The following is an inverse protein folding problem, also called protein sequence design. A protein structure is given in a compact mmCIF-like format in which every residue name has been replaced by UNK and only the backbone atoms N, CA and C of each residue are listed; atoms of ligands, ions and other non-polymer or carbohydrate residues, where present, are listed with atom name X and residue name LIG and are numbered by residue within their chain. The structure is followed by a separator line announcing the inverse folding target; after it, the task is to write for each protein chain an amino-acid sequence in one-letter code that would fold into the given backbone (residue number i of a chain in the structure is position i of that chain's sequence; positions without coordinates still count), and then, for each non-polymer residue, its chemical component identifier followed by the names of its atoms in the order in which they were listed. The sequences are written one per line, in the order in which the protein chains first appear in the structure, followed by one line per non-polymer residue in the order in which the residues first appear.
data_IF_168590340714
#
_entry.id   IF_168590340714
#
_cell.length_a   1.000
_cell.length_b   1.000
_cell.length_c   1.000
_cell.angle_alpha   90.00
_cell.angle_beta   90.00
_cell.angle_gamma   90.00
#
_symmetry.space_group_name_H-M   'P 1'
#
loop_
_entity.id
_entity.type
_entity.pdbx_description
1 polymer ?
#
# COMPACT_ATOMS: atom_id res chain seq x y z
N UNK A 1 -54.29 -49.42 44.32
CA UNK A 1 -54.64 -48.82 43.18
C UNK A 1 -53.82 -47.89 42.70
N UNK A 2 -53.64 -47.51 41.51
CA UNK A 2 -52.84 -46.17 40.69
C UNK A 2 -53.56 -45.20 41.12
N UNK A 3 -53.78 -43.90 40.46
CA UNK A 3 -52.09 -43.16 39.77
C UNK A 3 -51.89 -41.79 40.75
N UNK A 4 -50.75 -40.89 40.36
CA UNK A 4 -50.60 -40.47 38.84
C UNK A 4 -49.63 -39.56 39.15
N UNK A 5 -48.46 -39.53 38.10
CA UNK A 5 -47.26 -39.13 37.99
C UNK A 5 -47.70 -37.68 37.33
N UNK A 6 -47.25 -36.46 37.94
CA UNK A 6 -46.85 -35.11 37.37
C UNK A 6 -45.58 -34.69 36.82
N UNK A 7 -44.83 -35.03 35.94
CA UNK A 7 -44.16 -34.14 35.64
C UNK A 7 -44.04 -32.82 35.60
N UNK A 8 -43.06 -31.89 36.19
CA UNK A 8 -43.17 -30.38 35.94
C UNK A 8 -41.52 -30.26 35.48
N UNK A 9 -41.79 -30.05 33.64
CA UNK A 9 -40.34 -29.46 33.37
C UNK A 9 -40.40 -28.00 33.34
N UNK A 10 -39.40 -27.47 34.18
CA UNK A 10 -39.19 -26.03 33.97
C UNK A 10 -37.82 -25.87 32.89
N UNK A 11 -38.48 -24.72 32.03
CA UNK A 11 -37.58 -24.46 31.05
C UNK A 11 -36.46 -23.84 31.19
N UNK A 12 -35.71 -23.80 30.33
CA UNK A 12 -34.39 -23.07 30.32
C UNK A 12 -34.83 -22.15 29.50
N UNK A 13 -34.52 -20.72 30.38
CA UNK A 13 -34.71 -19.65 29.89
C UNK A 13 -33.11 -19.70 29.24
N UNK A 14 -32.85 -19.90 27.85
CA UNK A 14 -31.51 -19.03 27.05
C UNK A 14 -31.65 -17.31 27.15
N UNK A 15 -30.53 -16.85 27.42
CA UNK A 15 -30.32 -15.88 27.18
C UNK A 15 -29.92 -15.62 26.02
N UNK A 16 -31.13 -14.79 25.85
CA UNK A 16 -30.97 -14.05 24.25
C UNK A 16 -29.99 -12.85 24.25
N UNK A 17 -28.30 -12.77 24.24
CA UNK A 17 -27.69 -12.03 23.87
C UNK A 17 -28.11 -11.31 22.77
N UNK A 18 -28.58 -10.10 23.07
CA UNK A 18 -28.97 -8.91 22.03
C UNK A 18 -27.45 -8.45 21.75
N UNK A 19 -26.93 -8.94 20.78
CA UNK A 19 -25.76 -8.35 19.73
C UNK A 19 -26.99 -7.07 19.07
N UNK A 20 -26.30 -5.96 19.42
CA UNK A 20 -26.89 -5.21 18.52
C UNK A 20 -25.33 -4.87 17.48
N UNK A 21 -25.60 -4.79 16.29
CA UNK A 21 -24.71 -4.79 15.35
C UNK A 21 -24.83 -3.54 15.24
N UNK A 22 -24.38 -2.51 15.63
CA UNK A 22 -23.96 -0.86 15.39
C UNK A 22 -23.54 -0.86 13.81
N UNK A 23 -24.13 -0.57 13.25
CA UNK A 23 -23.53 0.47 11.67
C UNK A 23 -23.37 1.06 11.45
N UNK A 24 -21.91 1.37 11.73
CA UNK A 24 -21.50 2.73 11.12
C UNK A 24 -21.28 3.20 10.08
N UNK A 25 -22.69 3.81 9.56
CA UNK A 25 -22.64 4.38 8.72
C UNK A 25 -21.47 5.16 8.39
N UNK A 26 -20.30 4.86 7.73
CA UNK A 26 -18.96 5.78 7.16
C UNK A 26 -19.31 6.78 6.23
N UNK A 27 -18.79 7.93 6.50
CA UNK A 27 -19.64 9.16 5.13
C UNK A 27 -18.58 8.48 3.98
N UNK A 28 -19.48 9.14 2.75
CA UNK A 28 -19.37 8.70 1.50
C UNK A 28 -17.89 9.28 1.00
N UNK A 29 -17.19 8.10 0.29
CA UNK A 29 -15.48 9.11 -0.05
C UNK A 29 -15.70 10.42 -0.93
N UNK A 30 -15.42 11.16 -0.48
CA UNK A 30 -15.95 13.08 -0.97
C UNK A 30 -15.21 12.91 -2.37
N UNK A 31 -13.97 12.16 -2.73
CA UNK A 31 -13.47 12.11 -4.43
C UNK A 31 -13.13 10.95 -5.08
N UNK A 32 -13.16 10.59 -6.17
CA UNK A 32 -13.48 9.57 -6.78
C UNK A 32 -12.19 9.26 -6.99
N UNK A 33 -11.64 7.84 -6.79
CA UNK A 33 -10.64 7.31 -6.77
C UNK A 33 -9.67 7.60 -8.45
N UNK A 34 -8.97 8.53 -8.83
CA UNK A 34 -8.19 8.87 -9.72
C UNK A 34 -6.79 7.44 -10.07
N UNK A 35 -7.05 6.86 -11.09
CA UNK A 35 -5.93 5.71 -11.53
C UNK A 35 -4.71 6.76 -11.63
N UNK A 36 -3.64 5.62 -11.47
CA UNK A 36 -2.24 6.15 -12.25
C UNK A 36 -2.26 6.37 -13.54
N UNK A 37 -1.04 7.50 -14.02
CA UNK A 37 -1.67 7.16 -15.71
C UNK A 37 -0.19 6.99 -16.13
N UNK A 38 -0.17 6.04 -17.04
CA UNK A 38 0.76 4.95 -17.73
C UNK A 38 2.00 6.19 -18.19
N UNK A 39 3.07 6.20 -17.76
CA UNK A 39 4.15 6.86 -17.77
C UNK A 39 5.87 6.70 -18.77
N UNK A 40 5.25 4.93 -19.07
CA UNK A 40 6.62 4.73 -19.89
C UNK A 40 7.03 3.29 -19.56
N UNK A 41 7.79 2.95 -20.60
CA UNK A 41 8.52 1.76 -20.23
C UNK A 41 10.18 1.49 -19.53
N UNK A 42 10.06 1.29 -19.17
CA UNK A 42 11.75 1.71 -17.84
C UNK A 42 12.34 0.24 -17.73
N UNK A 43 14.09 0.33 -17.94
CA UNK A 43 14.51 -0.45 -17.22
C UNK A 43 14.57 -1.04 -15.90
N UNK A 44 14.45 -2.41 -15.53
CA UNK A 44 15.01 -2.77 -14.59
C UNK A 44 15.91 -3.62 -14.06
N UNK A 45 16.66 -3.66 -12.91
CA UNK A 45 17.82 -4.48 -12.32
C UNK A 45 18.38 -4.66 -11.44
N UNK A 46 19.62 -4.33 -10.92
CA UNK A 46 20.08 -4.24 -9.68
C UNK A 46 20.78 -2.98 -9.88
N UNK A 47 20.60 -2.12 -8.51
CA UNK A 47 19.32 -1.74 -7.60
C UNK A 47 18.34 -1.56 -8.51
N UNK A 48 17.24 -2.02 -7.58
CA UNK A 48 15.93 -1.87 -8.62
C UNK A 48 15.41 -1.03 -9.01
N UNK A 49 14.64 -0.58 -10.07
CA UNK A 49 14.02 0.98 -10.22
C UNK A 49 13.18 1.32 -9.28
N UNK A 50 11.96 0.44 -8.80
CA UNK A 50 11.00 0.66 -7.83
C UNK A 50 11.78 -0.16 -6.51
N UNK A 51 11.86 0.76 -5.28
CA UNK A 51 12.53 0.27 -4.22
C UNK A 51 11.79 -0.94 -3.37
N UNK A 52 10.43 -0.87 -3.96
CA UNK A 52 9.32 -1.66 -3.15
C UNK A 52 8.48 -2.96 -4.03
N UNK A 53 8.77 -4.08 -3.70
CA UNK A 53 8.31 -4.66 -4.23
C UNK A 53 6.90 -5.43 -3.19
N UNK A 54 6.06 -5.62 -4.14
CA UNK A 54 4.80 -5.47 -3.23
C UNK A 54 4.19 -7.60 -2.74
N UNK A 55 3.95 -7.57 -1.76
CA UNK A 55 3.59 -8.34 -1.33
C UNK A 55 2.39 -9.21 -2.35
N UNK A 56 1.69 -8.46 -2.94
CA UNK A 56 0.42 -9.29 -3.48
C UNK A 56 0.95 -10.64 -4.60
N UNK A 57 -0.27 -11.06 -4.89
CA UNK A 57 0.20 -12.25 -5.85
C UNK A 57 0.35 -11.63 -7.18
N UNK A 58 1.71 -12.14 -7.76
CA UNK A 58 1.33 -12.27 -9.15
C UNK A 58 0.54 -12.59 -10.27
N UNK A 59 -0.19 -13.64 -9.48
CA UNK A 59 -0.91 -14.79 -10.03
C UNK A 59 -2.10 -14.13 -11.04
N UNK A 60 -2.83 -13.31 -10.24
CA UNK A 60 -4.17 -12.37 -10.74
C UNK A 60 -3.97 -11.14 -10.84
N UNK A 61 -2.79 -10.01 -10.99
CA UNK A 61 -2.49 -8.92 -10.63
C UNK A 61 -3.20 -8.41 -12.06
N UNK A 62 -3.47 -7.05 -11.97
CA UNK A 62 -4.25 -6.34 -13.21
C UNK A 62 -3.53 -4.88 -12.77
N UNK A 63 -3.46 -3.76 -13.92
CA UNK A 63 -2.11 -2.65 -13.35
C UNK A 63 -3.07 -1.71 -12.10
N UNK A 64 -4.56 -1.96 -12.20
CA UNK A 64 -5.57 -1.31 -10.96
C UNK A 64 -5.12 -1.92 -9.79
N UNK A 65 -4.64 -3.13 -9.65
CA UNK A 65 -4.25 -3.61 -8.32
C UNK A 65 -3.19 -4.04 -8.09
N UNK A 66 -2.39 -3.56 -8.77
CA UNK A 66 -0.60 -2.57 -8.15
C UNK A 66 -0.76 -1.40 -7.75
N UNK A 67 -1.39 -0.32 -9.01
CA UNK A 67 -1.60 0.85 -8.70
C UNK A 67 -2.39 1.55 -7.39
N UNK A 68 -3.73 0.72 -7.22
CA UNK A 68 -4.31 0.31 -6.03
C UNK A 68 -3.19 0.25 -4.61
N UNK A 69 -2.56 -0.70 -4.59
CA UNK A 69 -1.48 -0.90 -3.32
C UNK A 69 -0.47 0.05 -3.21
N UNK A 70 0.39 -0.01 -4.30
CA UNK A 70 0.96 1.87 -4.64
C UNK A 70 0.67 3.18 -4.12
N UNK A 71 -0.72 3.26 -4.52
CA UNK A 71 -1.08 4.52 -3.81
C UNK A 71 -1.39 4.78 -2.37
N UNK A 72 -1.90 3.59 -1.88
CA UNK A 72 -2.49 3.66 -0.65
C UNK A 72 -3.77 4.25 0.18
N UNK A 73 -4.57 4.30 -1.14
CA UNK A 73 -5.56 4.29 -0.62
C UNK A 73 -6.98 3.60 -1.68
N UNK A 74 -7.28 2.72 0.05
CA UNK A 74 -8.22 1.87 0.20
C UNK A 74 -8.84 1.90 1.94
N UNK A 75 -9.27 2.75 2.37
CA UNK A 75 -10.43 2.19 3.37
C UNK A 75 -11.32 0.94 3.09
N UNK A 76 -11.16 0.15 3.42
CA UNK A 76 -11.71 -0.80 3.54
C UNK A 76 -13.84 -0.92 2.80
N UNK A 77 -14.02 -1.28 1.31
CA UNK A 77 -14.71 -2.03 1.36
C UNK A 77 -14.46 -3.22 -0.19
N UNK A 78 -14.42 -4.15 0.04
CA UNK A 78 -14.47 -5.55 -0.79
C UNK A 78 -16.29 -5.15 -1.65
N UNK A 79 -15.87 -5.05 -2.92
CA UNK A 79 -17.00 -5.25 -4.02
C UNK A 79 -16.62 -6.83 -4.36
N UNK A 80 -16.98 -8.18 -3.65
CA UNK A 80 -16.71 -9.43 -3.96
C UNK A 80 -16.16 -10.20 -4.46
N UNK A 81 -15.14 -10.32 -3.88
CA UNK A 81 -14.60 -11.91 -4.68
C UNK A 81 -14.38 -13.01 -3.31
N UNK A 82 -15.39 -13.95 -3.43
CA UNK A 82 -14.94 -14.80 -2.27
C UNK A 82 -13.92 -15.63 -2.07
N UNK A 83 -12.98 -16.07 -1.26
CA UNK A 83 -12.94 -16.99 -0.59
C UNK A 83 -11.57 -16.54 0.83
N UNK A 84 -11.69 -17.20 1.87
CA UNK A 84 -10.99 -17.40 3.14
C UNK A 84 -9.60 -17.17 2.62
N UNK A 85 -9.25 -16.17 3.42
CA UNK A 85 -7.35 -15.73 3.96
C UNK A 85 -7.32 -14.54 4.35
N UNK A 86 -6.98 -14.23 5.68
CA UNK A 86 -6.41 -13.60 6.61
C UNK A 86 -6.65 -11.73 6.36
N UNK A 87 -7.22 -11.44 7.49
CA UNK A 87 -6.78 -9.93 7.30
C UNK A 87 -5.41 -9.15 7.25
N UNK A 88 -5.49 -8.97 6.55
CA UNK A 88 -4.54 -7.42 6.24
C UNK A 88 -4.79 -7.01 4.97
N UNK A 89 -5.19 -5.69 5.64
CA UNK A 89 -5.35 -4.14 4.76
C UNK A 89 -3.96 -3.69 3.97
N UNK A 90 -4.01 -3.57 2.61
CA UNK A 90 -2.46 -3.07 2.17
C UNK A 90 -2.63 -1.75 2.82
N UNK A 91 -1.58 -1.36 3.66
CA UNK A 91 -1.49 -0.18 3.93
C UNK A 91 -0.79 0.33 2.43
N UNK A 92 -1.74 0.34 1.49
CA UNK A 92 -0.99 0.86 0.32
C UNK A 92 -0.11 2.26 0.45
N UNK A 93 0.70 2.46 -0.01
CA UNK A 93 2.20 3.01 0.88
C UNK A 93 2.74 4.76 0.32
N UNK A 94 1.45 4.96 -0.27
CA UNK A 94 1.60 6.68 -0.81
C UNK A 94 2.60 6.68 -1.49
N UNK A 95 3.18 5.82 -2.50
CA UNK A 95 4.00 6.05 -3.46
C UNK A 95 3.54 6.74 -4.70
N UNK A 96 4.19 7.21 -5.18
CA UNK A 96 4.03 8.38 -6.51
C UNK A 96 4.20 7.45 -7.87
N UNK A 97 5.16 6.28 -7.72
CA UNK A 97 5.10 5.12 -8.88
C UNK A 97 4.91 3.94 -8.37
N UNK A 98 3.80 2.96 -9.31
CA UNK A 98 3.75 1.99 -9.71
C UNK A 98 4.57 1.57 -10.74
N UNK A 99 4.96 0.25 -10.78
CA UNK A 99 5.62 -0.60 -11.91
C UNK A 99 5.45 -1.92 -11.88
N UNK A 100 5.01 -2.77 -13.09
CA UNK A 100 4.58 -4.31 -13.21
C UNK A 100 6.03 -4.76 -14.19
N UNK A 101 5.78 -5.73 -13.90
CA UNK A 101 7.43 -6.34 -14.40
C UNK A 101 6.93 -7.99 -14.37
N UNK A 102 7.57 -8.70 -15.27
CA UNK A 102 7.17 -10.14 -15.94
C UNK A 102 5.59 -10.74 -15.08
N UNK A 103 4.53 -10.22 -16.10
CA UNK A 103 3.53 -10.85 -15.87
C UNK A 103 2.27 -10.14 -14.93
N UNK A 104 3.25 -9.76 -13.58
CA UNK A 104 2.23 -9.22 -13.01
C UNK A 104 2.93 -8.92 -11.33
N UNK A 105 4.79 -8.43 -11.59
CA UNK A 105 4.83 -8.81 -10.43
C UNK A 105 4.86 -6.59 -9.95
N UNK A 106 4.25 -6.71 -8.83
CA UNK A 106 3.74 -5.20 -8.66
C UNK A 106 5.60 -4.79 -7.72
N UNK A 107 5.85 -3.30 -7.97
CA UNK A 107 7.00 -2.51 -7.58
C UNK A 107 6.00 -1.17 -7.65
N UNK A 108 6.60 -0.61 -6.22
CA UNK A 108 6.10 0.90 -6.10
C UNK A 108 7.23 1.91 -5.64
N UNK A 109 7.51 2.95 -5.31
CA UNK A 109 8.39 3.61 -5.52
C UNK A 109 8.51 5.27 -5.45
N UNK A 110 8.91 6.41 -5.05
CA UNK A 110 8.95 7.58 -5.36
C UNK A 110 9.68 8.38 -6.27
N UNK A 111 10.54 7.39 -6.87
CA UNK A 111 11.47 8.01 -7.83
C UNK A 111 11.79 6.71 -8.84
N UNK A 112 11.55 7.54 -10.62
CA UNK A 112 12.01 6.34 -10.78
C UNK A 112 13.70 6.39 -11.90
N UNK A 113 14.90 6.03 -11.64
CA UNK A 113 15.89 6.62 -11.58
C UNK A 113 16.63 5.50 -13.00
N UNK A 114 15.74 4.75 -13.59
CA UNK A 114 16.46 4.01 -14.74
C UNK A 114 16.14 4.87 -16.21
N UNK A 115 16.80 4.76 -17.17
CA UNK A 115 16.60 5.08 -18.71
C UNK A 115 15.07 4.07 -18.93
N UNK A 116 14.69 4.86 -19.82
CA UNK A 116 13.37 4.67 -20.52
C UNK A 116 13.57 3.48 -21.40
N UNK A 117 12.67 2.70 -21.66
CA UNK A 117 12.82 1.76 -22.94
C UNK A 117 12.32 1.97 -23.89
N UNK A 118 12.49 1.22 -25.13
CA UNK A 118 11.22 0.56 -26.39
C UNK A 118 10.17 0.03 -25.27
N UNK A 119 9.07 0.75 -25.84
CA UNK A 119 7.92 -0.19 -25.63
C UNK A 119 7.34 -1.60 -25.88
N UNK A 120 8.21 -2.12 -26.56
CA UNK A 120 8.77 -3.68 -27.38
C UNK A 120 8.85 -4.36 -26.09
N UNK A 121 10.15 -3.64 -25.13
CA UNK A 121 10.69 -4.52 -24.33
C UNK A 121 9.54 -4.40 -22.90
N UNK A 122 8.45 -3.90 -22.98
CA UNK A 122 7.15 -4.27 -21.86
C UNK A 122 6.10 -4.68 -22.66
N UNK A 123 5.62 -5.86 -23.21
CA UNK A 123 4.90 -5.85 -23.99
C UNK A 123 4.30 -7.79 -23.27
N UNK A 124 4.67 -7.54 -22.04
CA UNK A 124 4.14 -9.25 -21.55
C UNK A 124 2.80 -8.98 -20.66
N UNK A 125 1.40 -9.90 -20.96
CA UNK A 125 0.70 -9.66 -20.58
C UNK A 125 0.41 -9.60 -19.36
N UNK A 126 -0.59 -8.68 -18.43
CA UNK A 126 -0.85 -9.33 -16.98
C UNK A 126 -1.70 -10.67 -16.57
N UNK A 127 -1.24 -11.01 -15.86
CA UNK A 127 -2.06 -12.70 -15.26
C UNK A 127 -3.37 -12.80 -15.06
N UNK A 128 -3.86 -11.15 -14.27
CA UNK A 128 -5.12 -11.53 -14.22
C UNK A 128 -5.80 -10.62 -14.99
N UNK A 129 -5.25 -9.90 -16.01
CA UNK A 129 -5.95 -9.52 -17.46
C UNK A 129 -4.99 -9.40 -18.29
N UNK A 130 -5.43 -10.43 -19.60
CA UNK A 130 -4.36 -10.88 -20.75
C UNK A 130 -4.59 -9.44 -22.02
N UNK A 131 -5.45 -8.76 -21.59
CA UNK A 131 -5.98 -7.48 -22.18
C UNK A 131 -4.81 -6.42 -21.86
N UNK A 132 -4.91 -6.58 -20.94
CA UNK A 132 -3.15 -5.31 -20.03
C UNK A 132 -1.97 -5.36 -20.08
N UNK A 133 -0.95 -4.75 -20.01
CA UNK A 133 0.50 -4.84 -20.09
C UNK A 133 0.82 -4.70 -18.70
N UNK A 134 1.62 -5.66 -18.59
CA UNK A 134 2.61 -5.79 -17.03
C UNK A 134 4.03 -5.72 -16.98
N UNK A 135 4.31 -4.45 -18.18
CA UNK A 135 5.85 -5.05 -17.68
C UNK A 135 6.46 -6.16 -19.21
N UNK A 136 7.74 -6.56 -18.58
CA UNK A 136 8.53 -7.10 -19.65
C UNK A 136 9.62 -8.21 -18.69
N UNK A 137 10.85 -8.25 -19.48
CA UNK A 137 11.60 -9.05 -18.73
C UNK A 137 12.61 -7.63 -18.55
N UNK A 138 13.27 -7.66 -17.08
CA UNK A 138 13.55 -6.97 -16.70
C UNK A 138 13.43 -5.54 -17.22
N UNK A 139 12.10 -5.46 -17.11
CA UNK A 139 11.66 -3.70 -17.78
C UNK A 139 10.51 -4.01 -16.77
N UNK A 140 10.18 -2.27 -16.62
CA UNK A 140 9.01 -1.98 -15.61
C UNK A 140 7.91 -1.18 -16.82
N UNK A 141 6.79 -1.92 -16.56
CA UNK A 141 5.61 -0.28 -17.07
C UNK A 141 4.73 0.15 -15.89
N UNK A 142 6.04 1.27 -16.33
CA UNK A 142 5.38 2.25 -14.89
C UNK A 142 4.26 3.32 -15.04
N UNK A 143 3.36 3.07 -13.95
CA UNK A 143 2.34 3.98 -14.01
C UNK A 143 2.81 5.33 -12.94
N UNK A 144 2.48 6.56 -13.13
CA UNK A 144 2.36 7.57 -11.70
C UNK A 144 1.01 8.37 -11.38
N UNK A 145 1.04 8.42 -10.46
CA UNK A 145 0.08 8.96 -9.48
C UNK A 145 0.59 10.82 -9.69
N UNK A 146 -0.60 11.31 -10.89
CA UNK A 146 -0.23 12.76 -11.44
C UNK A 146 -0.57 13.84 -9.97
N UNK A 147 -1.32 13.77 -8.71
CA UNK A 147 -1.36 14.11 -7.64
C UNK A 147 -0.19 14.87 -6.94
N UNK A 148 1.13 14.03 -7.46
CA UNK A 148 2.61 14.63 -6.82
C UNK A 148 2.60 15.73 -7.70
N UNK A 149 2.55 16.95 -7.81
CA UNK A 149 2.96 18.35 -7.81
C UNK A 149 4.46 18.83 -8.47
N UNK A 150 5.38 18.25 -7.42
CA UNK A 150 6.81 18.41 -7.70
C UNK A 150 7.69 17.44 -7.02
N UNK A 151 8.44 17.54 -8.22
CA UNK A 151 9.33 16.08 -8.77
C UNK A 151 10.17 15.99 -7.42
N UNK A 152 10.72 14.99 -6.99
CA UNK A 152 12.06 14.44 -5.26
C UNK A 152 13.61 15.32 -5.90
N UNK A 153 13.34 15.78 -7.22
CA UNK A 153 14.63 16.39 -7.30
C UNK A 153 13.96 17.81 -7.49
N UNK A 154 13.03 18.29 -7.25
CA UNK A 154 13.17 19.67 -6.67
C UNK A 154 13.00 20.12 -5.42
N UNK A 155 12.76 19.21 -4.68
CA UNK A 155 12.52 19.43 -2.97
C UNK A 155 14.34 19.48 -1.74
N UNK A 156 14.01 20.58 -1.00
CA UNK A 156 15.51 20.91 -0.61
C UNK A 156 15.31 20.39 0.59
N UNK A 157 15.85 20.09 1.67
CA UNK A 157 15.57 19.84 3.22
C UNK A 157 15.18 20.72 3.85
N UNK A 158 15.15 22.21 2.90
CA UNK A 158 14.53 23.44 3.54
C UNK A 158 13.17 23.18 3.24
N UNK A 159 12.05 22.38 2.79
CA UNK A 159 10.91 22.55 2.18
C UNK A 159 10.35 21.54 3.63
N UNK A 160 11.60 20.94 4.16
CA UNK A 160 10.49 20.26 5.24
C UNK A 160 10.21 20.58 6.43
N UNK A 161 8.94 20.86 6.23
CA UNK A 161 8.65 21.33 8.18
C UNK A 161 7.90 20.24 8.93
N UNK A 162 7.81 21.06 10.08
CA UNK A 162 7.83 20.31 11.72
C UNK A 162 6.19 20.46 11.30
N UNK A 163 5.52 18.45 11.67
CA UNK A 163 4.37 18.27 11.82
C UNK A 163 4.06 18.27 12.85
N UNK A 164 4.99 17.80 13.78
CA UNK A 164 4.60 17.80 15.22
C UNK A 164 5.25 15.90 15.35
N UNK A 165 4.82 16.00 16.97
CA UNK A 165 5.04 14.35 17.86
C UNK A 165 4.08 13.14 17.37
N UNK A 166 4.19 12.35 16.82
CA UNK A 166 3.04 11.25 16.50
C UNK A 166 3.30 10.04 17.27
N UNK A 167 2.26 9.07 17.27
CA UNK A 167 2.37 7.89 18.11
C UNK A 167 2.96 6.94 16.85
N UNK A 168 3.96 6.43 17.22
CA UNK A 168 4.64 5.20 16.17
C UNK A 168 3.84 3.91 16.18
N UNK A 169 3.45 2.71 15.58
CA UNK A 169 2.97 1.63 16.34
C UNK A 169 2.12 1.45 16.36
N UNK A 170 0.22 2.59 15.84
CA UNK A 170 -1.09 2.47 15.87
C UNK A 170 -1.25 0.98 15.75
N UNK A 171 -2.91 0.74 15.37
CA UNK A 171 -3.76 -0.44 14.88
C UNK A 171 -3.64 -0.82 13.70
N UNK A 172 -2.87 0.47 13.30
CA UNK A 172 -2.39 0.28 11.43
C UNK A 172 -1.39 -0.10 11.37
N UNK A 173 -0.32 -0.19 11.94
CA UNK A 173 1.21 -0.13 11.64
C UNK A 173 1.52 1.00 12.02
N UNK A 174 2.91 1.06 11.47
CA UNK A 174 4.02 2.35 11.60
C UNK A 174 3.04 3.30 10.85
N UNK A 175 3.50 5.10 11.46
CA UNK A 175 2.88 6.24 10.96
C UNK A 175 4.01 6.07 9.42
N UNK A 176 5.05 5.71 9.74
CA UNK A 176 6.32 5.65 8.33
C UNK A 176 7.05 4.15 8.06
N UNK A 177 6.26 3.42 7.44
CA UNK A 177 6.18 2.00 7.34
C UNK A 177 7.76 1.90 6.48
N UNK A 178 8.59 2.89 6.03
CA UNK A 178 9.98 3.16 5.34
C UNK A 178 11.17 3.46 5.61
N UNK A 179 11.91 2.63 6.88
CA UNK A 179 12.70 3.30 7.56
C UNK A 179 14.08 3.61 6.91
N UNK A 180 14.41 4.34 6.59
CA UNK A 180 16.30 4.85 6.21
C UNK A 180 17.10 4.31 6.87
N UNK A 181 17.98 3.60 6.79
CA UNK A 181 19.49 3.01 6.97
C UNK A 181 20.74 4.17 7.14
N UNK A 182 20.46 4.42 8.33
CA UNK A 182 21.42 6.12 8.34
C UNK A 182 22.29 5.40 9.97
N UNK A 183 23.68 5.48 9.60
CA UNK A 183 24.53 4.86 10.71
C UNK A 183 24.15 5.52 12.29
N UNK A 184 24.33 4.88 13.08
CA UNK A 184 23.83 5.45 14.55
C UNK A 184 25.05 6.42 14.78
N UNK A 185 26.25 6.20 14.65
CA UNK A 185 27.32 7.33 14.96
C UNK A 185 27.10 8.85 14.12
N UNK A 186 26.54 8.92 12.89
CA UNK A 186 26.63 10.04 12.09
C UNK A 186 25.29 10.77 12.65
N UNK A 187 23.95 10.60 13.28
CA UNK A 187 22.51 9.79 13.18
C UNK A 187 22.49 11.67 13.57
N UNK A 188 21.60 12.34 12.44
CA UNK A 188 21.03 14.04 13.13
C UNK A 188 19.66 13.95 11.83
N UNK A 189 19.17 14.62 12.45
CA UNK A 189 17.97 14.85 11.81
C UNK A 189 17.75 15.82 9.98
N UNK A 190 18.86 16.28 10.30
CA UNK A 190 19.18 16.80 9.06
C UNK A 190 19.55 15.44 7.97
N UNK A 191 20.69 14.92 8.48
CA UNK A 191 20.73 12.90 7.90
C UNK A 191 19.17 12.35 7.67
N UNK A 192 18.72 12.38 8.48
CA UNK A 192 17.19 11.85 7.87
C UNK A 192 16.35 12.25 7.12
N UNK A 193 15.90 13.90 6.62
CA UNK A 193 15.34 14.39 6.00
C UNK A 193 16.56 14.47 4.46
N UNK A 194 17.86 14.55 4.06
CA UNK A 194 18.44 14.14 3.46
C UNK A 194 18.10 12.71 3.04
N UNK A 195 18.17 11.50 3.54
CA UNK A 195 18.34 10.25 3.12
C UNK A 195 16.71 9.90 2.35
N UNK A 196 15.57 10.52 3.37
CA UNK A 196 14.30 10.67 2.86
C UNK A 196 14.05 11.28 1.16
N UNK A 197 14.52 12.63 1.55
CA UNK A 197 14.50 13.25 0.41
C UNK A 197 15.17 12.59 -0.86
N UNK A 198 16.47 12.17 -0.83
CA UNK A 198 16.92 11.36 -2.08
C UNK A 198 16.25 10.43 -2.44
N UNK A 199 15.63 9.48 -1.74
CA UNK A 199 14.32 8.66 -2.21
C UNK A 199 13.03 8.97 -2.84
N UNK A 200 12.61 10.67 -2.31
CA UNK A 200 11.66 10.92 -2.95
C UNK A 200 10.50 10.90 -1.87
N UNK A 201 10.79 10.21 -0.89
CA UNK A 201 9.30 10.61 0.62
C UNK A 201 9.74 12.44 0.84
N UNK A 202 7.84 12.65 0.51
CA UNK A 202 7.52 13.63 1.03
C UNK A 202 7.12 13.89 2.45
N UNK A 203 7.61 12.79 3.64
CA UNK A 203 7.92 12.44 4.87
C UNK A 203 9.23 12.24 5.47
N UNK A 204 9.30 12.62 6.90
CA UNK A 204 10.13 11.69 7.28
C UNK A 204 10.03 11.95 8.99
N UNK A 205 10.94 10.90 9.54
CA UNK A 205 10.49 11.18 10.95
C UNK A 205 11.51 10.25 11.57
N UNK A 206 11.68 10.43 12.71
CA UNK A 206 12.83 10.29 13.76
C UNK A 206 12.60 9.60 15.19
N UNK A 207 12.49 8.32 15.52
CA UNK A 207 12.20 7.53 16.88
C UNK A 207 13.27 7.14 17.31
N UNK A 208 13.26 7.41 18.63
CA UNK A 208 14.56 6.95 19.58
C UNK A 208 16.04 7.18 19.35
N UNK A 209 16.02 8.74 18.69
CA UNK A 209 17.19 9.09 18.24
C UNK A 209 17.79 8.16 17.51
N UNK A 210 17.01 7.41 16.71
CA UNK A 210 17.66 6.14 15.75
C UNK A 210 15.90 6.10 14.10
N UNK A 211 16.12 6.75 13.24
CA UNK A 211 15.29 6.11 12.02
C UNK A 211 13.83 6.37 12.25
N UNK A 212 13.24 7.05 11.39
CA UNK A 212 12.42 6.81 11.11
C UNK A 212 11.89 7.50 9.33
#
# INVERSE_FOLDING_TARGET
MAATKTLTAVAAIFLLQHTQATNFQLPPCLEPFRPFVYSGCYQDGSPRTLEYRSEQSSRNMTIEACVAECKGEFPWYHVYAAKKMAHYVPLGNGFRYAGLEYYGECYCGATVNSPALDESQCNLPCNGNSSETCGGNDALSIYQDTTFTTHPSEVDIEDYAPLGCYTDDGPNGRSLPWPRDIPQETFTPAQCLSACRDRGFPFAGTEYSRKS
#
